data_IF_454223110778
#
_entry.id   IF_454223110778
#
_cell.length_a   1.000
_cell.length_b   1.000
_cell.length_c   1.000
_cell.angle_alpha   90.00
_cell.angle_beta   90.00
_cell.angle_gamma   90.00
#
_symmetry.space_group_name_H-M   'P 1'
#
loop_
_entity.id
_entity.type
_entity.pdbx_description
1 polymer ?
#
# COMPACT_ATOMS: atom_id res chain seq x y z
N UNK A 1 38.95 -21.76 -25.66
CA UNK A 1 37.82 -20.67 -26.29
C UNK A 1 36.64 -19.98 -24.68
N UNK A 2 37.67 -18.69 -25.04
CA UNK A 2 36.59 -17.59 -24.26
C UNK A 2 35.31 -17.91 -24.59
N UNK A 3 34.05 -17.96 -24.03
CA UNK A 3 32.77 -17.38 -24.13
C UNK A 3 32.32 -15.67 -23.47
N UNK A 4 32.12 -14.62 -24.19
CA UNK A 4 32.02 -13.39 -23.43
C UNK A 4 30.15 -13.27 -23.29
N UNK A 5 29.88 -13.22 -21.74
CA UNK A 5 28.35 -13.08 -21.98
C UNK A 5 28.30 -11.99 -21.62
N UNK A 6 27.50 -11.04 -22.93
CA UNK A 6 26.81 -9.70 -22.52
C UNK A 6 25.74 -9.54 -21.97
N UNK A 7 25.86 -8.80 -20.89
CA UNK A 7 24.55 -9.00 -19.92
C UNK A 7 23.94 -7.50 -20.12
N UNK A 8 22.89 -7.73 -21.09
CA UNK A 8 22.22 -6.51 -21.76
C UNK A 8 21.27 -5.77 -20.29
N UNK A 9 22.09 -4.64 -19.90
CA UNK A 9 21.11 -3.96 -18.69
C UNK A 9 19.84 -3.43 -19.30
N UNK A 10 18.41 -3.93 -19.38
CA UNK A 10 17.33 -2.86 -20.02
C UNK A 10 16.74 -2.28 -19.26
N UNK A 11 17.27 -0.79 -19.05
CA UNK A 11 16.75 0.26 -18.71
C UNK A 11 14.99 0.54 -18.93
N UNK A 12 14.24 0.06 -18.26
CA UNK A 12 12.64 0.85 -18.59
C UNK A 12 12.84 2.07 -18.10
N UNK A 13 12.35 3.19 -19.09
CA UNK A 13 12.07 4.58 -18.66
C UNK A 13 10.66 4.63 -19.25
N UNK A 14 10.07 4.63 -18.25
CA UNK A 14 8.79 5.25 -17.96
C UNK A 14 8.98 6.63 -17.91
N UNK A 15 8.26 7.16 -18.95
CA UNK A 15 8.07 8.82 -19.23
C UNK A 15 6.63 9.02 -19.12
N UNK A 16 5.42 9.35 -18.14
CA UNK A 16 4.39 9.94 -18.11
C UNK A 16 4.44 11.49 -18.47
N UNK A 17 3.38 11.56 -19.28
CA UNK A 17 2.89 12.47 -20.21
C UNK A 17 1.70 13.27 -18.95
N UNK A 18 1.27 14.04 -18.88
CA UNK A 18 0.52 14.86 -18.26
C UNK A 18 -0.16 15.48 -18.86
N UNK A 19 -1.13 15.33 -20.02
CA UNK A 19 -1.67 16.10 -20.68
C UNK A 19 -2.96 16.96 -19.79
N UNK A 20 -2.79 18.27 -19.38
CA UNK A 20 -3.96 19.19 -18.63
C UNK A 20 -5.06 19.27 -19.58
N UNK A 21 -6.22 18.65 -19.10
CA UNK A 21 -7.43 18.71 -19.48
C UNK A 21 -8.25 20.07 -18.66
N UNK A 22 -8.23 20.93 -19.37
CA UNK A 22 -9.61 22.21 -19.22
C UNK A 22 -11.08 21.91 -19.20
N UNK A 23 -11.78 21.38 -18.16
CA UNK A 23 -12.99 21.93 -18.32
C UNK A 23 -13.57 23.28 -18.40
N UNK A 24 -14.64 23.15 -19.05
CA UNK A 24 -15.02 24.46 -19.24
C UNK A 24 -16.50 24.34 -19.01
N UNK A 25 -16.99 25.52 -17.38
CA UNK A 25 -18.44 24.84 -17.37
C UNK A 25 -19.38 25.89 -18.30
N UNK A 26 -20.51 25.25 -18.92
CA UNK A 26 -21.33 25.85 -19.48
C UNK A 26 -22.90 25.86 -18.83
N UNK A 27 -23.49 27.25 -18.83
CA UNK A 27 -24.57 27.39 -17.47
C UNK A 27 -26.04 26.80 -18.29
N UNK A 28 -26.66 25.68 -17.67
CA UNK A 28 -27.69 25.29 -17.75
C UNK A 28 -28.90 26.13 -17.30
N UNK A 29 -29.41 26.72 -18.22
CA UNK A 29 -30.85 27.98 -17.41
C UNK A 29 -31.86 26.35 -17.36
N UNK A 30 -32.19 26.30 -16.17
CA UNK A 30 -33.39 25.67 -15.74
C UNK A 30 -34.57 26.48 -15.57
N UNK A 31 -35.36 26.51 -16.80
CA UNK A 31 -37.05 27.34 -16.73
C UNK A 31 -37.78 25.67 -15.92
N UNK A 32 -38.29 26.30 -15.06
CA UNK A 32 -39.28 25.24 -14.46
C UNK A 32 -40.02 26.22 -13.33
N UNK A 33 -41.68 25.91 -13.58
CA UNK A 33 -42.30 26.83 -12.88
C UNK A 33 -42.50 26.40 -11.30
N UNK A 34 -42.93 27.84 -10.39
CA UNK A 34 -43.40 28.08 -9.18
C UNK A 34 -43.80 27.50 -9.03
N UNK A 35 -44.08 26.45 -7.78
CA UNK A 35 -45.17 26.00 -7.23
C UNK A 35 -44.88 26.40 -5.85
N UNK A 36 -45.68 27.35 -4.95
CA UNK A 36 -46.14 27.47 -3.55
C UNK A 36 -46.66 27.10 -2.89
N UNK A 37 -45.67 26.48 -1.99
CA UNK A 37 -46.20 25.53 -0.24
C UNK A 37 -45.74 26.44 1.02
N UNK A 38 -46.44 26.77 1.30
CA UNK A 38 -46.52 27.57 2.72
C UNK A 38 -45.57 26.86 4.38
N UNK A 39 -44.69 27.73 4.53
CA UNK A 39 -44.04 27.70 5.90
C UNK A 39 -44.26 26.05 6.82
N UNK A 40 -43.07 25.14 7.35
CA UNK A 40 -42.84 25.39 8.81
C UNK A 40 -41.18 26.01 8.49
N UNK A 41 -40.96 26.88 9.75
CA UNK A 41 -39.78 27.22 10.01
C UNK A 41 -39.03 26.64 11.06
N UNK A 42 -38.35 25.45 10.85
CA UNK A 42 -36.70 24.89 11.71
C UNK A 42 -35.69 25.46 11.63
N UNK A 43 -35.21 26.14 12.96
CA UNK A 43 -34.62 27.07 12.69
C UNK A 43 -33.07 25.99 13.41
N UNK A 44 -32.82 25.05 12.85
CA UNK A 44 -31.50 24.19 13.09
C UNK A 44 -29.94 25.17 12.72
N UNK A 45 -29.55 25.39 13.93
CA UNK A 45 -28.58 26.33 14.17
C UNK A 45 -27.59 25.32 13.53
N UNK A 46 -26.52 25.36 12.60
CA UNK A 46 -25.67 24.29 11.99
C UNK A 46 -24.56 25.26 12.28
N UNK A 47 -24.11 24.44 14.02
CA UNK A 47 -23.45 25.69 14.91
C UNK A 47 -22.23 24.48 15.04
N UNK A 48 -22.26 23.04 14.86
CA UNK A 48 -21.32 22.21 14.90
C UNK A 48 -20.41 21.47 14.01
N UNK A 49 -20.89 21.85 12.73
CA UNK A 49 -19.89 21.50 11.90
C UNK A 49 -18.70 22.08 11.63
N UNK A 50 -18.73 23.68 11.84
CA UNK A 50 -17.76 24.25 11.74
C UNK A 50 -16.42 24.30 13.06
N UNK A 51 -17.09 23.31 14.21
CA UNK A 51 -16.24 23.62 15.49
C UNK A 51 -15.75 21.54 15.27
N UNK A 52 -16.85 20.96 14.73
CA UNK A 52 -15.52 19.67 14.37
C UNK A 52 -14.54 19.76 13.26
N UNK A 53 -14.77 20.64 12.18
CA UNK A 53 -13.72 21.29 11.19
C UNK A 53 -12.88 21.98 11.85
N UNK A 54 -13.07 23.21 13.04
CA UNK A 54 -12.13 23.97 13.27
C UNK A 54 -11.32 23.01 14.31
N UNK A 55 -11.76 21.73 15.24
CA UNK A 55 -10.65 21.02 15.90
C UNK A 55 -10.29 20.19 15.22
N UNK A 56 -10.71 19.62 13.74
CA UNK A 56 -9.94 18.97 12.57
C UNK A 56 -8.55 19.84 12.43
N UNK A 57 -8.74 21.00 12.16
CA UNK A 57 -7.71 22.14 11.38
C UNK A 57 -6.51 22.11 12.88
N UNK A 58 -7.26 22.32 13.98
CA UNK A 58 -6.61 22.48 14.97
C UNK A 58 -5.75 21.48 15.65
N UNK A 59 -6.15 20.26 14.89
CA UNK A 59 -5.20 18.87 15.63
C UNK A 59 -4.49 19.07 14.34
N UNK A 60 -4.97 19.50 13.14
CA UNK A 60 -4.00 19.40 12.25
C UNK A 60 -2.61 20.28 12.48
N UNK A 61 -2.96 21.28 13.18
CA UNK A 61 -1.97 22.23 13.28
C UNK A 61 -1.37 21.97 14.24
N UNK A 62 -1.75 21.25 15.37
CA UNK A 62 -1.16 20.63 16.38
C UNK A 62 0.09 19.53 16.05
N UNK A 63 -0.04 18.65 15.13
CA UNK A 63 0.66 18.04 14.66
C UNK A 63 1.87 18.36 13.58
N UNK A 64 1.71 19.65 12.88
CA UNK A 64 2.61 20.36 12.56
C UNK A 64 3.31 21.42 13.54
N UNK A 65 2.98 21.44 14.89
CA UNK A 65 3.45 21.86 15.53
C UNK A 65 4.62 21.57 15.97
N UNK A 66 5.56 20.29 15.47
CA UNK A 66 6.42 19.40 15.92
C UNK A 66 7.37 19.39 14.94
N UNK A 67 7.68 20.36 13.59
CA UNK A 67 8.99 19.85 12.73
C UNK A 67 9.69 21.30 13.44
N UNK A 68 11.16 21.12 14.03
CA UNK A 68 11.90 22.26 14.20
C UNK A 68 12.71 22.93 13.02
N UNK A 69 13.61 24.15 13.48
CA UNK A 69 14.45 24.31 12.38
C UNK A 69 15.15 23.06 12.40
N UNK A 70 15.60 22.87 11.01
CA UNK A 70 16.66 21.89 10.52
C UNK A 70 17.54 22.09 9.46
N UNK A 71 18.78 21.90 9.68
CA UNK A 71 19.79 21.98 8.71
C UNK A 71 20.53 21.12 8.42
N UNK A 72 20.40 20.64 6.93
CA UNK A 72 21.60 19.61 6.47
C UNK A 72 22.60 19.89 5.61
N UNK A 73 23.48 19.58 6.14
CA UNK A 73 25.01 19.77 4.40
C UNK A 73 25.56 18.44 3.88
N UNK A 74 25.26 18.31 2.65
CA UNK A 74 25.32 17.29 2.47
C UNK A 74 27.24 17.38 1.43
N UNK A 75 27.72 18.85 1.64
CA UNK A 75 29.22 18.93 1.47
C UNK A 75 29.23 19.36 -0.38
N UNK A 76 28.01 19.76 -0.41
CA UNK A 76 28.02 20.29 -1.86
C UNK A 76 26.89 21.50 -1.87
N UNK A 77 25.72 21.43 -1.14
CA UNK A 77 24.73 22.63 -0.68
C UNK A 77 23.97 22.14 0.59
N UNK A 78 23.81 23.38 1.51
CA UNK A 78 23.42 23.60 2.85
C UNK A 78 21.79 23.75 2.65
N UNK A 79 21.16 22.97 2.71
CA UNK A 79 19.69 22.82 2.65
C UNK A 79 18.88 23.00 4.16
N UNK A 80 18.09 24.09 4.28
CA UNK A 80 17.25 24.38 5.78
C UNK A 80 15.35 23.89 5.72
N UNK A 81 15.09 23.97 6.38
CA UNK A 81 13.44 24.16 6.27
C UNK A 81 13.36 25.36 6.25
N UNK A 82 11.84 25.95 6.16
CA UNK A 82 12.08 27.49 6.53
C UNK A 82 11.49 28.08 8.05
N UNK A 83 11.86 26.95 8.34
CA UNK A 83 11.68 27.58 10.22
C UNK A 83 13.23 28.08 10.30
N UNK A 84 14.48 28.01 9.59
CA UNK A 84 15.54 28.29 10.38
C UNK A 84 15.89 30.09 10.12
N UNK A 85 15.83 30.67 11.59
CA UNK A 85 16.26 32.06 11.13
C UNK A 85 17.73 32.40 11.32
N UNK A 86 17.41 33.42 10.44
CA UNK A 86 19.12 34.02 10.37
C UNK A 86 18.84 35.12 10.81
N UNK A 87 19.81 35.55 11.40
CA UNK A 87 20.86 37.07 12.35
C UNK A 87 22.00 37.24 11.47
N UNK A 88 21.74 38.67 11.35
CA UNK A 88 23.15 39.34 10.97
C UNK A 88 23.60 40.15 12.24
N UNK A 89 24.82 39.91 13.07
CA UNK A 89 25.32 40.62 13.65
C UNK A 89 27.15 41.77 13.08
N UNK A 90 27.08 42.70 12.95
CA UNK A 90 28.47 43.25 13.33
C UNK A 90 28.74 43.82 14.52
N UNK A 91 30.15 44.09 14.25
CA UNK A 91 30.90 44.33 15.25
C UNK A 91 31.82 45.21 15.01
N UNK A 92 32.17 46.77 15.52
CA UNK A 92 32.38 47.53 15.34
C UNK A 92 33.29 48.13 16.21
N UNK A 93 34.55 48.64 16.41
CA UNK A 93 35.29 49.37 17.54
C UNK A 93 34.89 50.30 18.46
N UNK A 94 33.84 50.96 17.79
CA UNK A 94 32.88 52.00 18.78
C UNK A 94 31.40 51.50 18.83
N UNK A 95 30.53 51.80 18.00
CA UNK A 95 29.00 51.51 18.25
C UNK A 95 28.37 50.23 17.28
N UNK A 96 27.06 49.88 17.63
CA UNK A 96 26.24 49.18 16.57
C UNK A 96 25.97 49.87 15.32
N UNK A 97 26.59 48.92 14.08
CA UNK A 97 26.05 49.61 12.73
C UNK A 97 24.91 49.05 12.16
N UNK A 98 24.82 49.84 11.19
CA UNK A 98 23.05 49.26 10.15
C UNK A 98 23.78 48.28 9.55
N UNK A 99 23.17 47.53 8.89
CA UNK A 99 22.81 45.80 8.32
C UNK A 99 22.06 45.90 7.63
N UNK A 100 21.83 45.81 6.07
CA UNK A 100 21.16 45.69 5.40
C UNK A 100 21.24 44.50 4.20
N UNK A 101 20.12 43.87 3.98
CA UNK A 101 20.21 42.50 3.32
C UNK A 101 19.24 42.22 2.23
N UNK A 102 19.52 41.86 1.66
CA UNK A 102 18.58 41.13 0.20
C UNK A 102 18.29 39.64 -0.21
N UNK A 103 17.99 38.77 -0.35
CA UNK A 103 17.10 37.52 -0.83
C UNK A 103 16.97 37.54 -2.01
N UNK A 104 17.44 37.26 -2.82
CA UNK A 104 17.69 36.59 -3.87
C UNK A 104 17.57 38.02 -5.24
N UNK A 105 16.49 38.51 -5.96
CA UNK A 105 16.11 39.57 -6.58
C UNK A 105 15.29 40.25 -5.65
N UNK A 106 15.12 40.30 -4.59
CA UNK A 106 13.95 41.35 -3.24
C UNK A 106 15.27 42.46 -3.45
N UNK A 107 14.47 43.64 -3.41
CA UNK A 107 14.64 45.01 -2.73
C UNK A 107 15.28 44.81 -1.61
N UNK A 108 16.37 45.71 -1.58
CA UNK A 108 17.27 45.98 0.33
C UNK A 108 16.52 46.40 1.51
N UNK A 109 16.58 45.46 2.42
CA UNK A 109 16.18 45.93 3.25
C UNK A 109 17.05 46.33 4.36
N UNK A 110 16.63 47.02 5.65
CA UNK A 110 17.48 46.99 6.31
C UNK A 110 17.26 45.73 7.79
N UNK A 111 18.31 45.48 8.01
CA UNK A 111 18.13 43.99 8.77
C UNK A 111 17.58 44.46 10.67
N UNK A 112 16.56 44.53 11.09
CA UNK A 112 16.22 45.27 12.16
C UNK A 112 16.15 43.95 13.06
N UNK A 113 15.73 42.70 12.62
CA UNK A 113 15.02 41.63 13.38
C UNK A 113 15.77 40.17 12.16
N UNK A 114 15.98 38.96 13.28
CA UNK A 114 16.20 38.22 12.42
C UNK A 114 14.88 37.22 11.32
N UNK A 115 15.26 36.84 10.41
CA UNK A 115 13.76 36.84 9.25
C UNK A 115 14.16 34.98 8.55
N UNK A 116 12.99 34.48 8.26
CA UNK A 116 13.14 33.13 7.72
C UNK A 116 13.18 33.27 5.88
N UNK A 117 13.61 32.11 5.38
CA UNK A 117 13.28 31.66 3.66
C UNK A 117 12.58 31.01 3.52
N UNK A 118 10.88 31.80 3.29
CA UNK A 118 10.05 31.06 2.26
C UNK A 118 10.46 30.31 1.41
N UNK A 119 10.84 30.62 0.57
CA UNK A 119 11.13 30.11 -0.76
C UNK A 119 11.57 29.12 -1.23
N UNK A 120 11.14 27.57 -1.45
CA UNK A 120 11.53 26.73 -1.73
C UNK A 120 12.55 26.59 -3.13
N UNK A 121 13.35 26.04 -2.79
CA UNK A 121 14.75 25.63 -3.44
C UNK A 121 15.96 26.51 -3.32
N UNK A 122 16.86 27.00 -4.32
CA UNK A 122 18.06 27.44 -3.84
C UNK A 122 17.70 29.46 -3.48
N UNK A 123 18.63 29.67 -2.89
CA UNK A 123 18.39 30.92 -2.20
C UNK A 123 20.12 31.59 -1.95
N UNK A 124 19.75 32.98 -2.25
CA UNK A 124 20.95 33.91 -2.33
C UNK A 124 20.56 34.91 -1.26
N UNK A 125 21.18 34.98 0.35
CA UNK A 125 21.35 36.09 0.83
C UNK A 125 22.52 37.26 0.56
N UNK A 126 22.48 37.82 0.52
CA UNK A 126 23.17 39.04 0.31
C UNK A 126 23.26 40.45 1.19
N UNK A 127 24.44 40.51 2.05
CA UNK A 127 23.87 41.49 3.35
C UNK A 127 25.63 42.32 3.19
N UNK A 128 25.38 43.40 4.04
CA UNK A 128 26.44 44.46 4.22
C UNK A 128 26.31 44.88 5.14
N UNK A 129 27.29 46.18 6.56
CA UNK A 129 27.29 46.65 7.27
C UNK A 129 27.71 48.28 6.88
N UNK A 130 27.26 49.03 7.76
CA UNK A 130 27.42 50.29 7.26
C UNK A 130 27.86 50.89 8.30
N UNK A 131 28.94 51.28 8.70
CA UNK A 131 29.33 51.73 10.44
C UNK A 131 28.43 53.28 10.82
N UNK A 132 28.34 53.93 11.35
CA UNK A 132 27.85 55.22 11.91
C UNK A 132 28.67 56.80 11.35
N UNK A 133 30.02 56.41 10.94
CA UNK A 133 30.84 57.29 10.11
C UNK A 133 29.88 57.35 8.52
N UNK A 134 29.69 56.20 7.60
CA UNK A 134 29.41 55.63 6.56
C UNK A 134 29.96 55.23 5.83
N UNK A 135 30.97 54.52 6.45
CA UNK A 135 31.90 53.45 5.55
C UNK A 135 31.45 52.28 5.84
N UNK A 136 31.41 51.82 4.37
CA UNK A 136 30.47 50.12 3.98
C UNK A 136 31.81 49.53 3.67
N UNK A 137 30.76 48.57 4.17
CA UNK A 137 31.28 46.79 4.39
C UNK A 137 31.43 46.80 2.63
N UNK A 138 32.18 45.59 2.04
CA UNK A 138 32.08 44.73 0.91
C UNK A 138 30.97 43.58 1.33
N UNK A 139 30.42 43.74 0.33
CA UNK A 139 28.96 42.99 0.29
C UNK A 139 29.57 41.48 0.34
N UNK A 140 28.71 40.76 1.02
CA UNK A 140 29.11 39.08 1.72
C UNK A 140 27.80 38.21 1.26
N UNK A 141 27.92 36.92 0.69
CA UNK A 141 26.49 36.00 0.01
C UNK A 141 26.53 34.65 0.57
N UNK A 142 25.62 34.32 0.97
CA UNK A 142 25.49 32.99 1.24
C UNK A 142 24.43 32.02 0.42
N UNK A 143 24.34 31.17 0.37
CA UNK A 143 23.90 30.27 -0.60
C UNK A 143 22.95 28.89 -0.21
N UNK A 144 21.67 28.86 0.08
CA UNK A 144 20.66 28.02 0.97
C UNK A 144 19.93 27.46 0.12
N UNK A 145 19.95 25.79 0.40
CA UNK A 145 17.87 25.87 -0.40
C UNK A 145 17.20 25.40 0.59
N UNK A 146 16.19 25.77 0.33
CA UNK A 146 15.15 25.97 1.27
C UNK A 146 14.52 24.36 0.74
N UNK A 147 13.76 23.94 1.73
CA UNK A 147 13.15 22.38 1.63
C UNK A 147 12.02 22.47 2.22
N UNK A 148 10.86 22.45 1.61
CA UNK A 148 9.50 22.22 2.49
C UNK A 148 8.67 21.31 2.47
N UNK A 149 9.29 20.15 1.59
CA UNK A 149 8.44 19.68 0.78
C UNK A 149 8.99 17.71 1.31
N UNK A 150 7.71 17.36 2.10
CA UNK A 150 8.08 15.71 2.16
C UNK A 150 8.64 14.86 1.60
N UNK A 151 9.10 14.03 1.35
CA UNK A 151 9.28 13.11 0.56
C UNK A 151 8.17 12.23 0.39
N UNK A 152 8.14 11.54 -1.08
CA UNK A 152 7.09 10.67 -1.28
C UNK A 152 7.41 9.63 -0.93
N UNK A 153 6.44 8.21 -0.10
CA UNK A 153 6.54 7.42 0.06
C UNK A 153 5.72 6.01 -0.35
N UNK A 154 6.52 5.10 -0.34
CA UNK A 154 5.72 4.10 -1.36
C UNK A 154 6.23 3.13 -0.59
N UNK A 155 4.65 1.71 0.02
CA UNK A 155 5.20 0.49 0.34
C UNK A 155 4.31 -0.57 -0.79
N UNK A 156 5.56 -1.41 -1.18
CA UNK A 156 5.29 -3.28 -1.68
C UNK A 156 5.25 -3.77 -1.20
N UNK A 157 4.28 -4.81 -1.50
CA UNK A 157 3.86 -5.83 -0.97
C UNK A 157 4.86 -7.13 -1.77
N UNK A 158 5.14 -8.28 -1.39
CA UNK A 158 6.44 -8.77 -2.16
C UNK A 158 5.27 -10.31 -2.96
N UNK A 159 3.90 -10.47 -2.50
CA UNK A 159 3.04 -11.22 -2.85
C UNK A 159 1.59 -10.81 -3.61
N UNK A 160 0.87 -10.75 -4.71
CA UNK A 160 0.00 -10.80 -4.94
C UNK A 160 -1.41 -10.69 -3.63
N UNK A 161 -1.72 -9.35 -3.50
CA UNK A 161 -3.19 -9.01 -2.51
C UNK A 161 -4.44 -9.77 -3.50
N UNK A 162 -5.12 -10.45 -2.57
CA UNK A 162 -6.01 -10.59 -3.27
C UNK A 162 -7.39 -9.54 -2.72
N UNK A 163 -8.21 -8.62 -3.62
CA UNK A 163 -9.22 -7.95 -3.25
C UNK A 163 -10.78 -9.00 -3.64
N UNK A 164 -11.47 -8.92 -2.03
CA UNK A 164 -12.63 -9.77 -1.67
C UNK A 164 -13.41 -8.16 -1.45
N UNK A 165 -14.24 -7.71 -1.97
CA UNK A 165 -14.85 -6.48 -1.72
C UNK A 165 -14.50 -5.41 -1.62
N UNK A 166 -14.16 -4.74 -0.42
CA UNK A 166 -13.63 -3.87 0.22
C UNK A 166 -12.20 -4.42 0.69
N UNK A 167 -12.15 -5.46 1.21
CA UNK A 167 -11.03 -6.59 1.61
C UNK A 167 -9.70 -6.26 1.05
N UNK A 168 -8.62 -6.23 1.82
CA UNK A 168 -7.19 -6.21 1.09
C UNK A 168 -6.95 -7.33 1.57
N UNK A 169 -6.80 -8.59 1.65
CA UNK A 169 -6.32 -10.18 1.79
C UNK A 169 -5.10 -10.32 1.86
N UNK A 170 -4.36 -10.81 2.61
CA UNK A 170 -3.24 -11.00 2.78
C UNK A 170 -2.53 -12.20 3.31
N UNK A 171 -1.59 -13.17 3.25
CA UNK A 171 -1.15 -14.15 4.38
C UNK A 171 0.24 -13.38 5.06
N UNK A 172 0.27 -13.87 6.70
CA UNK A 172 1.64 -13.37 7.36
C UNK A 172 2.81 -13.44 6.69
N UNK A 173 2.87 -14.21 5.84
CA UNK A 173 4.00 -14.76 4.94
C UNK A 173 4.46 -13.46 4.01
N UNK A 174 3.72 -12.58 3.55
CA UNK A 174 3.97 -11.31 2.77
C UNK A 174 4.88 -10.57 3.02
N UNK A 175 5.92 -9.96 2.44
CA UNK A 175 6.99 -9.20 2.84
C UNK A 175 6.29 -7.72 2.81
N UNK A 176 6.39 -6.86 3.33
CA UNK A 176 6.53 -5.56 3.10
C UNK A 176 8.10 -4.89 3.01
N UNK A 177 8.13 -4.12 1.75
CA UNK A 177 9.18 -3.07 1.65
C UNK A 177 8.63 -1.35 1.58
N UNK A 178 9.08 -0.90 2.33
CA UNK A 178 8.98 0.73 2.24
C UNK A 178 10.60 1.34 1.30
N UNK A 179 9.60 2.40 0.54
CA UNK A 179 11.02 3.38 -0.07
C UNK A 179 10.47 4.74 0.40
N UNK A 180 11.46 5.70 0.61
CA UNK A 180 10.79 6.74 0.36
C UNK A 180 12.22 7.65 -0.68
N UNK A 181 11.34 8.71 -0.97
CA UNK A 181 12.09 9.45 -2.41
C UNK A 181 11.76 10.97 -1.84
N UNK A 182 13.10 11.70 -1.78
CA UNK A 182 13.01 13.09 -1.62
C UNK A 182 14.12 13.69 -2.56
N UNK A 183 13.84 14.93 -3.48
CA UNK A 183 14.42 15.53 -4.72
C UNK A 183 15.17 16.31 -4.17
N UNK A 184 14.95 16.74 -2.73
CA UNK A 184 15.57 18.06 -2.52
C UNK A 184 16.53 18.02 -1.36
N UNK A 185 16.91 17.98 0.16
CA UNK A 185 17.45 17.45 1.40
C UNK A 185 17.31 15.87 1.00
N UNK A 186 16.86 14.98 0.21
CA UNK A 186 17.15 13.96 0.44
C UNK A 186 16.10 13.00 1.39
N UNK A 187 15.99 11.66 1.15
CA UNK A 187 15.32 11.27 2.56
C UNK A 187 16.02 11.27 3.66
N UNK A 188 15.24 10.68 4.54
CA UNK A 188 16.24 11.00 6.04
C UNK A 188 15.39 9.68 6.65
N UNK A 189 14.07 9.44 7.43
CA UNK A 189 13.78 8.58 8.14
C UNK A 189 12.75 7.65 7.61
N UNK A 190 12.57 6.71 8.41
CA UNK A 190 11.36 5.86 7.83
C UNK A 190 10.94 5.09 8.72
N UNK A 191 9.77 5.68 9.23
CA UNK A 191 9.07 4.57 10.37
C UNK A 191 7.39 3.77 9.97
N UNK A 192 7.55 3.18 10.84
CA UNK A 192 6.25 2.54 10.48
C UNK A 192 5.48 1.74 11.95
N UNK A 193 4.17 1.66 11.92
CA UNK A 193 3.45 1.45 12.82
C UNK A 193 2.28 0.04 12.30
N UNK A 194 2.13 -0.79 13.13
CA UNK A 194 1.23 -1.81 13.00
C UNK A 194 0.03 -1.69 14.08
N UNK A 195 -1.17 -1.86 14.28
CA UNK A 195 -1.95 -1.60 14.94
C UNK A 195 -2.17 -0.67 15.95
N UNK A 196 -1.65 0.36 15.33
CA UNK A 196 -1.36 1.36 16.70
C UNK A 196 -0.56 1.47 17.34
N UNK A 197 0.32 0.54 17.16
CA UNK A 197 1.32 0.28 18.36
C UNK A 197 2.22 1.22 18.00
N UNK A 198 3.32 1.60 18.89
CA UNK A 198 4.60 2.84 18.81
C UNK A 198 5.51 2.34 17.17
N UNK A 199 5.55 3.47 16.60
CA UNK A 199 5.92 3.84 15.46
C UNK A 199 7.55 3.36 15.57
N UNK A 200 8.49 2.38 15.02
CA UNK A 200 9.57 1.64 14.83
C UNK A 200 10.21 1.95 13.51
N UNK A 201 11.41 2.33 13.59
CA UNK A 201 12.45 1.95 12.48
C UNK A 201 12.04 1.36 11.45
N UNK A 202 12.28 1.97 10.05
CA UNK A 202 12.01 0.79 8.99
C UNK A 202 13.48 0.07 8.70
N UNK A 203 14.05 -0.88 9.22
CA UNK A 203 15.75 -1.17 8.72
C UNK A 203 15.74 -2.46 7.60
N UNK A 204 14.44 -2.99 7.58
CA UNK A 204 14.24 -4.34 6.73
C UNK A 204 13.23 -4.31 6.05
N UNK A 205 12.74 -5.48 5.59
CA UNK A 205 11.27 -5.88 4.64
C UNK A 205 10.96 -6.53 6.14
N UNK A 206 9.21 -6.78 6.52
CA UNK A 206 8.76 -7.15 7.28
C UNK A 206 7.51 -7.80 6.99
N UNK A 207 6.97 -8.52 7.77
CA UNK A 207 5.73 -9.41 7.76
C UNK A 207 4.71 -8.45 8.98
N UNK A 208 3.42 -8.95 8.11
CA UNK A 208 2.33 -8.60 9.54
C UNK A 208 1.99 -10.22 9.74
N UNK A 209 1.64 -9.89 11.09
CA UNK A 209 1.42 -11.11 11.92
C UNK A 209 0.23 -11.03 12.62
N UNK A 210 -0.24 -11.99 13.08
CA UNK A 210 -1.63 -12.05 13.86
C UNK A 210 -3.12 -12.62 13.01
N UNK A 211 -3.95 -11.96 13.24
CA UNK A 211 -5.20 -12.90 12.75
C UNK A 211 -6.55 -11.85 12.78
N UNK A 212 -6.98 -11.80 11.83
CA UNK A 212 -8.09 -10.61 11.47
C UNK A 212 -7.63 -9.31 10.86
N UNK A 213 -8.32 -8.12 11.03
CA UNK A 213 -7.45 -6.94 10.24
C UNK A 213 -6.18 -6.38 11.12
N UNK A 214 -5.34 -6.11 10.27
CA UNK A 214 -4.48 -5.34 10.62
C UNK A 214 -4.09 -3.54 10.20
N UNK A 215 -3.71 -2.84 10.87
CA UNK A 215 -3.61 -1.35 10.57
C UNK A 215 -2.55 -0.54 10.05
N UNK A 216 -1.57 -0.73 9.16
CA UNK A 216 -0.57 -0.38 8.98
C UNK A 216 -0.62 1.05 8.64
N UNK A 217 0.65 2.16 9.21
CA UNK A 217 0.77 3.31 9.49
C UNK A 217 1.91 3.41 9.38
N UNK A 218 2.68 4.50 7.63
CA UNK A 218 3.62 4.51 7.33
C UNK A 218 4.24 6.59 7.74
N UNK A 219 5.19 6.67 8.00
CA UNK A 219 5.99 8.22 8.33
C UNK A 219 7.26 7.88 7.72
N UNK A 220 7.50 8.97 7.00
CA UNK A 220 8.89 9.08 6.46
C UNK A 220 8.84 10.97 6.79
N UNK A 221 10.72 11.28 6.73
CA UNK A 221 10.74 12.35 6.92
C UNK A 221 11.86 12.61 5.82
N UNK A 222 12.11 13.78 4.94
CA UNK A 222 13.62 14.45 4.57
C UNK A 222 14.71 14.84 5.52
N UNK A 223 15.65 14.77 4.92
CA UNK A 223 16.88 15.33 6.06
C UNK A 223 16.99 16.81 6.63
N UNK A 224 16.04 17.58 6.22
CA UNK A 224 15.62 19.01 6.88
C UNK A 224 14.14 18.57 8.07
N UNK A 225 13.47 17.35 8.09
CA UNK A 225 12.52 17.02 9.15
C UNK A 225 11.13 17.04 8.53
N UNK A 226 10.86 17.66 7.43
CA UNK A 226 9.63 17.34 6.59
C UNK A 226 9.08 16.09 6.23
N UNK A 227 7.85 15.87 7.00
CA UNK A 227 7.20 14.77 7.58
C UNK A 227 5.79 14.75 6.44
N UNK A 228 6.05 13.10 5.91
CA UNK A 228 4.93 12.68 5.12
C UNK A 228 3.43 12.61 5.63
N UNK A 229 2.15 13.05 5.01
CA UNK A 229 1.27 12.86 5.61
C UNK A 229 0.53 11.73 4.65
N UNK A 230 1.11 10.94 4.04
CA UNK A 230 0.21 9.80 3.06
C UNK A 230 1.52 9.29 2.72
N UNK A 231 1.18 7.54 2.42
CA UNK A 231 1.82 6.80 1.82
C UNK A 231 1.38 6.22 0.90
N UNK A 232 1.64 5.75 -0.52
CA UNK A 232 1.30 4.97 -1.92
C UNK A 232 1.65 3.60 -0.97
N UNK A 233 0.28 2.48 -1.27
CA UNK A 233 0.48 1.12 -1.10
C UNK A 233 0.62 0.17 -2.15
N UNK A 234 1.27 -0.34 -2.75
CA UNK A 234 1.52 -0.47 -4.33
C UNK A 234 1.43 -2.56 -3.82
N UNK A 235 0.24 -2.65 -4.61
CA UNK A 235 -0.15 -4.07 -3.93
C UNK A 235 -0.10 -5.05 -5.41
N UNK A 236 0.45 -6.02 -5.35
CA UNK A 236 0.58 -6.85 -6.83
C UNK A 236 -0.94 -7.03 -6.65
N UNK A 237 -1.48 -6.73 -7.89
CA UNK A 237 -3.12 -7.25 -8.21
C UNK A 237 -3.01 -8.82 -8.52
N UNK A 238 -3.80 -9.93 -9.24
CA UNK A 238 -4.37 -11.05 -10.07
C UNK A 238 -4.21 -10.67 -11.07
N UNK A 239 -4.42 -9.20 -11.20
CA UNK A 239 -5.22 -9.18 -12.84
C UNK A 239 -3.76 -8.32 -13.89
N UNK A 240 -2.51 -8.70 -13.04
CA UNK A 240 -1.43 -7.77 -13.87
C UNK A 240 -1.60 -6.32 -13.93
N UNK A 241 -2.11 -5.84 -13.04
CA UNK A 241 -2.49 -4.01 -13.07
C UNK A 241 -1.93 -4.32 -10.96
N UNK A 242 -1.34 -3.22 -10.81
CA UNK A 242 -1.32 -2.84 -9.20
C UNK A 242 -2.40 -2.12 -8.68
N UNK A 243 -2.83 -2.94 -7.71
CA UNK A 243 -3.93 -2.19 -6.87
C UNK A 243 -3.31 -1.02 -5.80
N UNK A 244 -3.46 0.11 -5.75
CA UNK A 244 -2.64 1.07 -4.81
C UNK A 244 -3.94 1.54 -4.12
N UNK A 245 -3.30 1.83 -2.76
CA UNK A 245 -4.27 1.99 -1.81
C UNK A 245 -3.13 3.54 -1.46
N UNK A 246 -3.98 5.19 -1.45
CA UNK A 246 -2.86 5.66 -1.15
C UNK A 246 -3.99 6.96 0.45
N UNK A 247 -3.19 6.78 1.24
CA UNK A 247 -4.08 7.36 2.63
C UNK A 247 -2.69 7.42 3.73
N UNK A 248 -3.83 7.88 5.00
CA UNK A 248 -2.21 8.01 6.24
C UNK A 248 -2.32 6.53 6.98
N UNK A 249 -3.10 5.91 6.58
CA UNK A 249 -3.03 4.27 6.34
C UNK A 249 -3.82 3.07 5.85
N UNK A 250 -3.51 1.86 6.15
CA UNK A 250 -3.92 0.96 5.01
C UNK A 250 -4.04 -0.42 6.46
N UNK A 251 -5.45 -0.72 5.58
CA UNK A 251 -6.07 -1.83 6.51
C UNK A 251 -6.27 -3.27 5.56
N UNK A 252 -5.57 -4.21 6.01
CA UNK A 252 -4.74 -5.48 5.30
C UNK A 252 -5.90 -6.12 6.25
N UNK A 253 -6.64 -7.60 6.18
CA UNK A 253 -7.10 -8.52 6.26
C UNK A 253 -6.43 -9.98 6.24
N UNK A 254 -5.56 -10.51 7.52
CA UNK A 254 -4.82 -11.85 7.41
C UNK A 254 -5.66 -12.95 7.26
N UNK A 255 -5.40 -13.54 6.17
CA UNK A 255 -5.74 -15.09 6.00
C UNK A 255 -4.86 -15.89 6.38
N UNK A 256 -4.92 -16.91 7.20
CA UNK A 256 -4.09 -17.91 7.08
C UNK A 256 -4.49 -19.37 7.60
N UNK A 257 -5.70 -18.97 7.07
CA UNK A 257 -6.62 -20.50 6.97
C UNK A 257 -6.24 -20.91 5.88
N UNK A 258 -6.23 -22.61 5.39
CA UNK A 258 -5.99 -22.70 4.28
C UNK A 258 -7.52 -23.83 4.27
N UNK A 259 -7.86 -23.81 2.89
CA UNK A 259 -9.42 -24.07 2.67
C UNK A 259 -9.83 -25.70 3.25
N UNK A 260 -10.93 -26.00 3.36
CA UNK A 260 -11.88 -27.18 4.18
C UNK A 260 -11.86 -28.06 2.47
N UNK A 261 -11.38 -29.22 2.60
CA UNK A 261 -12.04 -30.13 1.42
C UNK A 261 -12.41 -31.19 1.44
N UNK A 262 -13.87 -31.44 0.76
CA UNK A 262 -13.92 -32.66 0.75
C UNK A 262 -14.71 -33.17 -0.54
N UNK A 263 -14.71 -34.69 -0.53
CA UNK A 263 -14.94 -35.14 -1.18
C UNK A 263 -16.29 -36.12 -1.14
N UNK A 264 -17.61 -36.06 -2.07
CA UNK A 264 -18.90 -36.59 -2.06
C UNK A 264 -18.68 -37.72 -3.25
N UNK A 265 -19.68 -38.89 -2.85
CA UNK A 265 -19.97 -39.94 -3.43
C UNK A 265 -21.46 -39.30 -4.06
N UNK A 266 -22.12 -39.38 -4.88
CA UNK A 266 -23.61 -39.09 -5.48
C UNK A 266 -23.96 -40.35 -5.13
N UNK A 267 -23.79 -41.48 -4.86
CA UNK A 267 -24.41 -43.04 -4.24
C UNK A 267 -23.62 -43.22 -3.05
N UNK A 268 -24.57 -43.36 -2.04
CA UNK A 268 -24.14 -44.08 -0.71
C UNK A 268 -23.31 -45.65 -1.27
N UNK A 269 -22.25 -45.38 -0.75
CA UNK A 269 -21.10 -46.88 -1.59
C UNK A 269 -22.15 -47.92 -0.14
N UNK A 270 -21.88 -49.57 -0.80
CA UNK A 270 -22.04 -50.72 0.12
C UNK A 270 -20.82 -51.15 0.40
N UNK A 271 -20.70 -51.13 1.88
CA UNK A 271 -19.73 -51.66 2.61
C UNK A 271 -19.49 -52.91 2.14
N UNK A 272 -18.88 -53.65 2.06
CA UNK A 272 -18.49 -55.23 1.59
C UNK A 272 -17.10 -55.41 1.54
N UNK A 273 -16.80 -56.69 2.82
CA UNK A 273 -15.15 -57.07 3.69
C UNK A 273 -14.27 -55.54 3.68
N UNK A 274 -14.71 -54.45 4.00
CA UNK A 274 -13.59 -53.70 4.24
C UNK A 274 -13.88 -52.75 3.01
N UNK A 275 -14.48 -52.76 1.76
CA UNK A 275 -14.52 -52.17 0.61
C UNK A 275 -15.88 -51.21 0.36
N UNK A 276 -15.68 -50.10 0.35
CA UNK A 276 -16.69 -49.04 -0.32
C UNK A 276 -16.94 -49.60 -2.32
N UNK A 277 -17.65 -50.14 -1.83
CA UNK A 277 -18.44 -50.83 -3.04
C UNK A 277 -19.00 -50.34 -3.76
N UNK A 278 -18.89 -49.31 -5.42
CA UNK A 278 -19.79 -48.32 -6.16
C UNK A 278 -20.05 -48.80 -7.25
N UNK A 279 -20.99 -48.31 -8.39
CA UNK A 279 -21.11 -48.67 -9.48
C UNK A 279 -20.58 -47.71 -10.77
N UNK A 280 -20.35 -47.80 -11.54
CA UNK A 280 -19.83 -47.29 -12.35
C UNK A 280 -20.22 -45.63 -12.76
N UNK A 281 -21.50 -45.86 -12.72
CA UNK A 281 -22.43 -44.92 -13.36
C UNK A 281 -22.66 -43.92 -12.31
N UNK A 282 -21.69 -44.14 -10.85
CA UNK A 282 -21.61 -43.57 -9.89
C UNK A 282 -20.62 -41.94 -10.26
N UNK A 283 -20.66 -40.97 -9.46
CA UNK A 283 -20.05 -39.51 -9.84
C UNK A 283 -19.38 -39.38 -8.30
N UNK A 284 -18.44 -38.41 -8.56
CA UNK A 284 -17.68 -38.10 -7.25
C UNK A 284 -17.48 -36.70 -7.46
N UNK A 285 -18.09 -35.72 -6.32
CA UNK A 285 -17.65 -34.10 -6.50
C UNK A 285 -17.06 -33.77 -5.23
N UNK A 286 -16.06 -33.51 -6.14
CA UNK A 286 -15.00 -31.92 -4.96
C UNK A 286 -15.59 -30.40 -4.56
N UNK A 287 -15.70 -30.17 -2.85
CA UNK A 287 -16.06 -29.06 -2.91
C UNK A 287 -14.72 -28.79 -1.43
N UNK A 288 -14.73 -27.14 -1.88
CA UNK A 288 -14.31 -26.16 -1.11
C UNK A 288 -14.77 -25.03 -0.44
N UNK A 289 -14.24 -25.60 0.68
CA UNK A 289 -14.69 -24.42 1.27
C UNK A 289 -13.38 -23.34 2.31
N UNK A 290 -13.43 -21.70 2.27
CA UNK A 290 -12.76 -20.97 3.15
C UNK A 290 -13.30 -19.55 3.38
N UNK A 291 -13.21 -19.33 4.87
CA UNK A 291 -14.18 -18.03 5.54
C UNK A 291 -13.55 -17.11 5.22
N UNK A 292 -12.30 -16.93 4.59
CA UNK A 292 -10.61 -15.65 4.22
C UNK A 292 -11.21 -15.55 3.19
N UNK A 293 -9.87 -15.69 2.48
CA UNK A 293 -9.76 -15.19 1.21
C UNK A 293 -10.50 -15.71 0.27
N UNK A 294 -11.08 -17.49 0.26
CA UNK A 294 -12.12 -17.74 -0.07
C UNK A 294 -11.06 -18.70 -1.34
N UNK A 295 -11.66 -19.78 -1.99
CA UNK A 295 -10.88 -21.15 -2.43
C UNK A 295 -10.98 -20.32 -4.21
N UNK A 296 -9.46 -19.89 -4.41
CA UNK A 296 -9.20 -20.14 -5.30
C UNK A 296 -9.15 -21.03 -6.26
N UNK A 297 -8.40 -22.40 -5.98
CA UNK A 297 -8.28 -23.83 -6.93
C UNK A 297 -8.60 -25.15 -6.46
N UNK A 298 -9.31 -25.46 -6.67
CA UNK A 298 -9.40 -26.96 -6.36
C UNK A 298 -8.13 -27.74 -6.83
N UNK A 299 -7.60 -28.69 -6.59
CA UNK A 299 -6.81 -30.01 -7.41
C UNK A 299 -7.04 -31.19 -7.06
N UNK A 300 -6.82 -32.14 -7.84
CA UNK A 300 -7.01 -33.94 -7.29
C UNK A 300 -5.96 -34.52 -8.42
N UNK A 301 -6.01 -35.63 -8.13
CA UNK A 301 -5.20 -37.04 -8.62
C UNK A 301 -5.57 -38.29 -8.25
N UNK A 302 -5.50 -39.12 -8.90
CA UNK A 302 -6.48 -40.55 -9.38
C UNK A 302 -5.39 -41.24 -9.05
N UNK A 303 -5.62 -42.06 -8.15
CA UNK A 303 -3.90 -43.40 -8.13
C UNK A 303 -3.15 -43.16 -7.66
N UNK A 304 -2.19 -43.37 -8.70
CA UNK A 304 -0.87 -43.17 -8.73
C UNK A 304 -0.18 -41.86 -9.63
N UNK A 305 -1.78 -41.20 -9.82
CA UNK A 305 -0.98 -39.80 -10.80
C UNK A 305 0.27 -39.17 -9.49
N UNK A 306 1.04 -38.76 -10.38
CA UNK A 306 1.99 -37.78 -9.71
C UNK A 306 2.05 -36.27 -10.11
N UNK A 307 0.90 -36.10 -10.88
CA UNK A 307 0.83 -34.66 -11.10
C UNK A 307 -1.01 -34.31 -10.25
N UNK A 308 -1.01 -32.97 -9.53
CA UNK A 308 -1.98 -32.53 -9.41
C UNK A 308 -2.76 -31.62 -10.85
N UNK A 309 -4.14 -32.41 -10.67
CA UNK A 309 -4.69 -31.56 -11.75
C UNK A 309 -6.58 -30.66 -11.09
N UNK A 310 -6.38 -29.48 -11.89
CA UNK A 310 -7.59 -28.78 -11.36
C UNK A 310 -9.15 -29.63 -11.54
N UNK A 311 -9.19 -29.32 -10.47
CA UNK A 311 -10.73 -29.98 -10.47
C UNK A 311 -11.77 -28.62 -11.29
N UNK A 312 -12.05 -29.08 -12.39
CA UNK A 312 -13.13 -28.73 -13.10
C UNK A 312 -14.62 -29.28 -13.31
N UNK A 313 -14.76 -30.88 -13.15
CA UNK A 313 -16.13 -31.43 -13.75
C UNK A 313 -16.01 -32.77 -12.34
N UNK A 314 -17.06 -33.38 -12.60
CA UNK A 314 -16.98 -34.40 -11.73
C UNK A 314 -16.04 -35.35 -11.97
N UNK A 315 -15.53 -36.32 -11.18
CA UNK A 315 -15.04 -37.66 -11.42
C UNK A 315 -15.80 -38.72 -11.75
N UNK A 316 -15.72 -40.01 -12.68
CA UNK A 316 -16.26 -40.82 -12.66
C UNK A 316 -15.22 -41.87 -13.35
N UNK A 317 -15.33 -42.78 -12.86
CA UNK A 317 -14.62 -44.43 -12.88
C UNK A 317 -15.56 -45.62 -13.88
N UNK A 318 -14.75 -45.86 -14.62
CA UNK A 318 -15.27 -47.22 -15.69
C UNK A 318 -14.33 -48.69 -15.50
N UNK A 319 -13.49 -48.45 -14.85
CA UNK A 319 -12.36 -49.70 -15.03
C UNK A 319 -13.04 -50.02 -13.74
N UNK A 320 -13.00 -51.76 -13.56
CA UNK A 320 -13.21 -52.77 -12.42
C UNK A 320 -11.76 -52.83 -10.97
N UNK A 321 -12.20 -52.27 -10.06
CA UNK A 321 -11.35 -52.36 -9.23
C UNK A 321 -11.20 -51.38 -8.01
N UNK A 322 -10.29 -51.42 -7.43
CA UNK A 322 -10.02 -50.20 -6.13
C UNK A 322 -9.33 -49.37 -6.55
N UNK A 323 -9.76 -47.79 -6.49
CA UNK A 323 -9.49 -46.47 -6.95
C UNK A 323 -9.20 -45.41 -6.00
N UNK A 324 -8.35 -44.28 -5.81
CA UNK A 324 -8.47 -43.49 -4.64
C UNK A 324 -8.42 -42.32 -5.56
N UNK A 325 -9.06 -41.50 -4.97
CA UNK A 325 -9.21 -39.67 -5.38
C UNK A 325 -8.30 -39.18 -4.11
N UNK A 326 -7.58 -38.71 -4.23
CA UNK A 326 -6.67 -37.51 -3.26
C UNK A 326 -6.86 -36.29 -3.91
N UNK A 327 -7.31 -35.19 -3.32
CA UNK A 327 -8.15 -33.86 -3.39
C UNK A 327 -7.23 -32.72 -2.09
N UNK A 328 -6.69 -31.58 -2.70
CA UNK A 328 -6.71 -30.61 -1.81
C UNK A 328 -6.83 -29.40 -2.34
N UNK A 329 -6.89 -28.19 -1.47
CA UNK A 329 -7.26 -26.50 -2.48
C UNK A 329 -6.29 -25.45 -2.09
N UNK A 330 -6.37 -24.76 -2.63
CA UNK A 330 -5.47 -23.44 -2.25
C UNK A 330 -6.67 -22.11 -2.66
N UNK A 331 -5.86 -21.02 -1.69
CA UNK A 331 -6.96 -20.08 -1.37
C UNK A 331 -6.74 -18.92 -2.03
N UNK A 332 -7.14 -17.74 -2.23
CA UNK A 332 -6.35 -16.37 -3.08
C UNK A 332 -5.08 -15.61 -2.38
N UNK A 333 -4.60 -16.43 -1.12
CA UNK A 333 -3.79 -15.95 -0.73
C UNK A 333 -2.52 -16.86 -0.59
N UNK A 334 -2.76 -17.66 -1.34
CA UNK A 334 -1.46 -18.99 -1.22
C UNK A 334 -1.80 -20.13 -0.09
N UNK A 335 -2.32 -20.29 0.86
CA UNK A 335 -2.82 -21.60 1.64
C UNK A 335 -2.81 -22.21 1.46
N UNK A 336 -2.38 -23.40 1.08
CA UNK A 336 -2.58 -25.09 0.96
C UNK A 336 -3.15 -25.91 1.68
N UNK A 337 -4.29 -26.70 1.87
CA UNK A 337 -4.99 -27.57 2.39
C UNK A 337 -4.14 -28.71 2.23
N UNK A 338 -3.82 -29.44 3.70
CA UNK A 338 -3.15 -30.79 3.54
C UNK A 338 -4.58 -31.70 3.10
N UNK A 339 -4.17 -32.61 1.76
CA UNK A 339 -4.81 -33.44 0.71
C UNK A 339 -5.96 -34.73 1.96
N UNK A 340 -6.70 -34.65 1.32
CA UNK A 340 -7.77 -35.18 1.61
C UNK A 340 -8.05 -36.77 0.70
N UNK A 341 -8.42 -38.02 1.49
CA UNK A 341 -8.31 -38.95 -0.09
C UNK A 341 -10.32 -39.80 0.55
N UNK A 342 -10.13 -40.25 -0.74
CA UNK A 342 -11.33 -41.37 -1.12
C UNK A 342 -10.67 -42.58 -1.80
N UNK A 343 -10.60 -43.78 -1.00
CA UNK A 343 -11.14 -44.87 -1.54
C UNK A 343 -12.04 -46.07 -1.82
N UNK A 344 -12.64 -46.24 -3.33
CA UNK A 344 -13.82 -46.58 -3.71
C UNK A 344 -13.16 -47.79 -4.22
N UNK A 345 -14.49 -49.04 -4.74
CA UNK A 345 -13.88 -50.37 -5.31
C UNK A 345 -15.18 -50.21 -6.59
N UNK A 346 -14.97 -49.82 -7.81
CA UNK A 346 -15.46 -49.76 -9.09
C UNK A 346 -16.08 -51.51 -9.05
N UNK A 347 -17.27 -51.45 -9.34
CA UNK A 347 -18.00 -52.81 -9.90
C UNK A 347 -18.37 -52.36 -10.86
N UNK A 348 -18.32 -53.04 -12.03
CA UNK A 348 -18.85 -52.98 -13.39
C UNK A 348 -18.95 -54.23 -14.18
N UNK A 349 -19.08 -54.90 -12.99
CA UNK A 349 -19.21 -57.03 -13.40
C UNK A 349 -20.94 -57.08 -13.08
N UNK A 350 -21.60 -57.27 -13.83
CA UNK A 350 -22.65 -57.70 -14.09
C UNK A 350 -23.09 -59.22 -13.49
N UNK A 351 -24.21 -59.51 -13.00
CA UNK A 351 -24.23 -60.76 -12.49
C UNK A 351 -24.68 -61.94 -13.70
N UNK A 352 -23.77 -62.87 -13.78
CA UNK A 352 -23.66 -64.13 -14.31
C UNK A 352 -25.06 -65.17 -13.98
N UNK A 353 -25.90 -65.40 -14.66
CA UNK A 353 -26.88 -66.59 -14.29
C UNK A 353 -26.99 -67.51 -14.93
N UNK A 354 -27.00 -68.68 -14.36
CA UNK A 354 -26.94 -69.89 -15.05
C UNK A 354 -28.07 -70.91 -14.78
N UNK A 355 -28.60 -71.34 -15.80
CA UNK A 355 -29.50 -72.24 -15.50
C UNK A 355 -29.12 -73.81 -15.30
N UNK A 356 -29.65 -73.79 -13.91
CA UNK A 356 -29.47 -74.92 -12.93
C UNK A 356 -30.84 -76.13 -13.12
N UNK A 357 -31.37 -75.91 -14.39
CA UNK A 357 -32.60 -77.02 -14.55
C UNK A 357 -32.01 -78.27 -14.04
N UNK A 358 -31.97 -79.04 -13.33
CA UNK A 358 -31.66 -80.28 -13.22
C UNK A 358 -32.44 -81.45 -13.54
N UNK A 359 -31.86 -82.60 -14.59
CA UNK A 359 -32.59 -83.30 -15.28
C UNK A 359 -33.09 -84.90 -14.01
#
# INVERSE_FOLDING_TARGET
MKKNNISLLMALILTLFISSFSFSQDAVTDDRPIVTEDKTADTVKDTDTAAVEGKKEAAKAAEYASVKAAVYDDGLATYINSRVKYDITATDNALTDKSFFKVNESPEATFEKPFNLETEGKNVITYYSVDKMGNREKDRSMEVTVDNTPPVTMVKSSMPVYKGGEKLFISSTYLFSITSQDNSSGPGTIDYSLDGQTYKPYDASFSVTGTGEAVMKVKSSDNVTNTTETFTLILNGTENEPLTVQGNSATLTLDNTAPAVDIKSAMEPKSLDGKNIVTSSNKYEISAGDDGSGVATIFYKIDKAEKWIPYTKAIEFSIFGEHRIEAMAVDNVGNASTPVSLTIFIDVVPPDVKDTTAE
#
